data_IF_030171482681
#
_entry.id   IF_030171482681
#
_cell.length_a   1.000
_cell.length_b   1.000
_cell.length_c   1.000
_cell.angle_alpha   90.00
_cell.angle_beta   90.00
_cell.angle_gamma   90.00
#
_symmetry.space_group_name_H-M   'P 1'
#
loop_
_entity.id
_entity.type
_entity.pdbx_description
1 polymer ?
#
# COMPACT_ATOMS: atom_id res chain seq x y z
N UNK A 1 -61.33 -18.71 11.36
CA UNK A 1 -61.88 -17.56 11.11
C UNK A 1 -61.63 -16.60 12.11
N UNK A 2 -60.56 -15.60 11.81
CA UNK A 2 -60.06 -14.74 12.27
C UNK A 2 -58.36 -15.13 12.83
N UNK A 3 -57.32 -14.56 12.18
CA UNK A 3 -55.96 -14.55 12.57
C UNK A 3 -55.81 -13.90 13.42
N UNK A 4 -54.75 -14.56 14.27
CA UNK A 4 -53.81 -13.40 15.31
C UNK A 4 -52.33 -13.28 14.90
N UNK A 5 -51.99 -12.31 14.41
CA UNK A 5 -50.63 -12.36 13.67
C UNK A 5 -49.57 -11.86 14.87
N UNK A 6 -48.78 -12.81 14.22
CA UNK A 6 -47.40 -12.44 15.00
C UNK A 6 -46.52 -11.04 14.61
N UNK A 7 -46.46 -10.25 16.32
CA UNK A 7 -46.01 -8.58 16.10
C UNK A 7 -43.98 -8.86 15.29
N UNK A 8 -44.00 -8.49 14.52
CA UNK A 8 -42.91 -8.76 13.89
C UNK A 8 -42.31 -7.56 15.05
N UNK A 9 -40.71 -7.66 15.31
CA UNK A 9 -40.56 -7.33 16.33
C UNK A 9 -39.38 -6.18 15.34
N UNK A 10 -39.79 -4.67 16.28
CA UNK A 10 -39.30 -3.73 15.00
C UNK A 10 -37.50 -4.01 15.53
N UNK A 11 -37.12 -4.27 14.28
CA UNK A 11 -35.37 -4.75 13.70
C UNK A 11 -34.93 -3.06 14.20
N UNK A 12 -33.98 -3.19 15.08
CA UNK A 12 -32.84 -1.95 15.25
C UNK A 12 -32.76 -1.50 13.94
N UNK A 13 -33.14 -0.27 13.89
CA UNK A 13 -32.68 0.30 12.87
C UNK A 13 -31.52 0.80 12.37
N UNK A 14 -30.78 0.58 11.82
CA UNK A 14 -28.90 0.88 11.71
C UNK A 14 -28.93 2.26 11.27
N UNK A 15 -29.05 2.84 11.98
CA UNK A 15 -28.71 4.56 11.73
C UNK A 15 -27.60 4.34 11.17
N UNK A 16 -27.70 4.81 9.78
CA UNK A 16 -26.17 4.86 8.48
C UNK A 16 -26.07 6.41 9.03
N UNK A 17 -25.06 6.32 9.76
CA UNK A 17 -24.35 8.02 10.12
C UNK A 17 -23.94 8.11 9.06
N UNK A 18 -24.39 9.30 8.24
CA UNK A 18 -23.75 9.51 6.79
C UNK A 18 -22.73 10.83 7.59
N UNK A 19 -21.69 10.50 7.43
CA UNK A 19 -20.64 11.30 7.52
C UNK A 19 -20.37 13.25 6.30
N UNK A 20 -20.41 14.08 6.58
CA UNK A 20 -19.71 14.86 6.04
C UNK A 20 -19.11 14.47 4.86
N UNK A 21 -18.87 14.12 3.38
CA UNK A 21 -18.83 14.36 2.38
C UNK A 21 -17.31 14.78 2.14
N UNK A 22 -17.28 16.47 2.71
CA UNK A 22 -16.34 17.27 2.30
C UNK A 22 -15.61 16.73 3.74
N UNK A 23 -14.20 16.45 3.28
CA UNK A 23 -12.98 16.41 4.56
C UNK A 23 -11.64 16.67 4.03
N UNK A 24 -11.46 17.61 4.71
CA UNK A 24 -9.48 18.39 3.99
C UNK A 24 -8.57 17.91 4.68
N UNK A 25 -8.86 16.73 5.76
CA UNK A 25 -8.13 16.58 6.10
C UNK A 25 -7.83 14.81 6.76
N UNK A 26 -6.94 13.79 6.46
CA UNK A 26 -7.46 12.36 6.91
C UNK A 26 -7.52 12.72 8.26
N UNK A 27 -8.11 11.81 9.03
CA UNK A 27 -7.97 11.38 10.45
C UNK A 27 -6.83 10.28 11.10
N UNK A 28 -6.59 10.40 12.15
CA UNK A 28 -5.37 9.76 12.54
C UNK A 28 -4.94 8.65 12.52
N UNK A 29 -6.31 7.87 12.18
CA UNK A 29 -5.64 6.39 12.01
C UNK A 29 -5.43 6.10 10.18
N UNK A 30 -6.40 6.99 9.61
CA UNK A 30 -6.35 7.23 7.86
C UNK A 30 -4.64 7.72 7.59
N UNK A 31 -4.51 8.56 8.29
CA UNK A 31 -2.83 9.12 7.53
C UNK A 31 -2.04 8.08 7.45
N UNK A 32 -1.50 8.57 6.27
CA UNK A 32 -0.07 7.74 5.90
C UNK A 32 1.16 7.70 7.14
N UNK A 33 0.72 6.04 7.36
CA UNK A 33 2.11 5.53 8.20
C UNK A 33 3.39 4.95 7.26
N UNK A 34 4.28 5.90 7.29
CA UNK A 34 5.48 5.59 6.63
C UNK A 34 5.92 4.19 7.53
N UNK A 35 6.03 3.89 8.39
CA UNK A 35 7.12 2.64 8.94
C UNK A 35 6.12 1.31 8.67
N UNK A 36 4.83 1.85 8.97
CA UNK A 36 3.77 0.74 8.53
C UNK A 36 3.88 -0.25 7.00
N UNK A 37 3.66 0.99 6.21
CA UNK A 37 4.24 0.67 4.58
C UNK A 37 5.35 0.28 4.35
N UNK A 38 6.49 0.53 4.84
CA UNK A 38 7.64 0.27 4.95
C UNK A 38 8.00 -1.35 5.37
N UNK A 39 7.49 -1.49 6.06
CA UNK A 39 7.44 -3.30 6.55
C UNK A 39 6.69 -3.73 5.59
N UNK A 40 5.54 -3.56 5.01
CA UNK A 40 4.72 -4.25 3.98
C UNK A 40 5.65 -4.52 2.76
N UNK A 41 6.21 -3.20 2.43
CA UNK A 41 7.27 -3.13 1.67
C UNK A 41 8.22 -4.32 1.66
N UNK A 42 9.08 -4.49 2.47
CA UNK A 42 10.14 -4.85 3.08
C UNK A 42 9.45 -6.83 3.27
N UNK A 43 8.40 -6.91 3.64
CA UNK A 43 7.78 -8.12 3.16
C UNK A 43 7.53 -8.65 2.51
N UNK A 44 7.28 -8.18 1.76
CA UNK A 44 6.61 -8.60 0.41
C UNK A 44 7.83 -8.41 -0.57
N UNK A 45 8.51 -7.84 -0.93
CA UNK A 45 10.40 -8.30 -1.60
C UNK A 45 10.97 -9.14 -1.25
N UNK A 46 10.67 -9.64 0.47
CA UNK A 46 11.80 -10.73 0.95
C UNK A 46 11.15 -11.99 -0.18
N UNK A 47 9.02 -11.79 0.14
CA UNK A 47 8.58 -13.09 -0.07
C UNK A 47 9.10 -13.56 -1.62
N UNK A 48 9.10 -12.64 -2.35
CA UNK A 48 8.89 -12.75 -3.99
C UNK A 48 11.05 -13.10 -4.44
N UNK A 49 11.59 -12.95 -3.29
CA UNK A 49 13.44 -12.74 -3.94
C UNK A 49 14.02 -13.41 -3.28
N UNK A 50 13.91 -13.54 -2.17
CA UNK A 50 14.80 -14.57 -1.31
C UNK A 50 14.85 -15.60 -2.01
N UNK A 51 16.13 -16.44 -2.14
CA UNK A 51 16.64 -17.60 -2.37
C UNK A 51 16.23 -17.82 -4.38
N UNK A 52 16.00 -16.56 -4.82
CA UNK A 52 16.41 -16.33 -6.61
C UNK A 52 17.79 -15.84 -6.78
N UNK A 53 18.09 -16.46 -7.68
CA UNK A 53 19.18 -16.14 -8.63
C UNK A 53 18.56 -14.80 -9.70
N UNK A 54 19.55 -14.13 -9.85
CA UNK A 54 19.46 -12.81 -11.21
C UNK A 54 18.80 -13.80 -12.38
N UNK A 55 17.57 -13.22 -12.86
CA UNK A 55 17.70 -13.92 -14.34
C UNK A 55 16.56 -12.42 -15.28
N UNK A 56 17.00 -11.73 -16.33
CA UNK A 56 17.05 -10.72 -16.83
C UNK A 56 15.46 -10.96 -17.34
N UNK A 57 15.41 -12.20 -18.07
CA UNK A 57 13.76 -12.34 -18.51
C UNK A 57 12.67 -11.95 -17.26
N UNK A 58 12.94 -12.74 -16.28
CA UNK A 58 12.28 -12.73 -14.94
C UNK A 58 11.85 -11.22 -13.99
N UNK A 59 12.83 -10.64 -14.51
CA UNK A 59 12.85 -9.17 -13.77
C UNK A 59 12.00 -8.40 -13.73
N UNK A 60 11.06 -8.40 -15.04
CA UNK A 60 9.93 -7.58 -15.17
C UNK A 60 8.93 -8.29 -14.48
N UNK A 61 8.74 -9.52 -14.52
CA UNK A 61 7.80 -10.33 -13.90
C UNK A 61 8.24 -9.98 -12.33
N UNK A 62 9.20 -10.14 -11.79
CA UNK A 62 9.11 -9.71 -10.49
C UNK A 62 8.63 -8.71 -10.13
N UNK A 63 9.49 -7.50 -10.54
CA UNK A 63 9.23 -6.41 -10.40
C UNK A 63 7.20 -5.74 -10.39
N UNK A 64 6.89 -6.56 -11.65
CA UNK A 64 5.00 -6.32 -11.28
C UNK A 64 4.35 -7.19 -10.54
N UNK A 65 4.78 -8.16 -9.93
CA UNK A 65 4.02 -9.06 -8.82
C UNK A 65 4.05 -8.23 -7.78
N UNK A 66 5.82 -7.60 -7.51
CA UNK A 66 6.12 -6.98 -6.29
C UNK A 66 5.35 -5.95 -6.14
N UNK A 67 5.30 -5.11 -7.48
CA UNK A 67 4.39 -3.21 -7.27
C UNK A 67 2.67 -4.00 -7.25
N UNK A 68 2.40 -4.83 -7.36
CA UNK A 68 1.20 -5.23 -7.13
C UNK A 68 0.79 -5.81 -5.74
N UNK A 69 1.27 -7.05 -5.51
CA UNK A 69 1.42 -7.51 -3.90
C UNK A 69 1.69 -6.04 -3.18
N UNK A 70 2.76 -5.17 -3.02
CA UNK A 70 2.99 -4.10 -2.64
C UNK A 70 1.65 -2.97 -2.12
N UNK A 71 0.63 -2.94 -3.64
CA UNK A 71 -0.50 -2.21 -3.60
C UNK A 71 -1.71 -2.79 -3.05
N UNK A 72 -1.52 -3.97 -2.93
CA UNK A 72 -2.85 -4.46 -2.49
C UNK A 72 -2.90 -4.89 -1.25
N UNK A 73 -1.16 -5.09 -0.34
CA UNK A 73 -0.97 -5.00 0.71
C UNK A 73 -1.16 -3.91 1.45
N UNK A 74 -1.43 -2.95 0.49
CA UNK A 74 -1.45 -1.38 1.49
C UNK A 74 -2.85 -1.19 1.38
N UNK A 75 -3.98 -1.60 0.60
CA UNK A 75 -5.37 -1.71 0.23
C UNK A 75 -6.37 -2.61 1.22
N UNK A 76 -5.23 -3.91 1.85
CA UNK A 76 -5.92 -4.85 2.66
C UNK A 76 -5.53 -4.09 4.22
N UNK A 77 -4.07 -3.82 4.22
CA UNK A 77 -3.91 -3.93 5.69
C UNK A 77 -3.53 -2.35 6.06
N UNK A 78 -3.84 -1.81 5.72
CA UNK A 78 -4.06 -0.33 5.85
C UNK A 78 -5.36 0.55 5.13
N UNK A 79 -6.14 1.65 6.44
CA UNK A 79 -6.90 2.10 6.03
C UNK A 79 -6.81 3.42 5.39
N UNK A 80 -6.80 3.63 4.13
CA UNK A 80 -6.34 4.43 3.29
C UNK A 80 -7.18 5.02 3.01
N UNK A 81 -8.75 5.65 2.55
CA UNK A 81 -9.56 5.85 1.75
C UNK A 81 -9.66 6.55 1.03
N UNK A 82 -8.91 8.01 1.15
CA UNK A 82 -8.72 8.91 0.54
C UNK A 82 -7.51 9.15 -0.37
N UNK A 83 -6.37 8.03 -0.07
CA UNK A 83 -4.99 8.29 -0.59
C UNK A 83 -4.80 7.41 -2.36
N UNK A 84 -3.96 8.83 -2.63
CA UNK A 84 -3.98 7.82 -4.27
C UNK A 84 -2.62 7.06 -4.45
N UNK A 85 -2.46 5.85 -4.22
CA UNK A 85 -0.93 5.22 -3.73
C UNK A 85 -0.28 4.82 -5.43
N UNK A 86 0.96 5.14 -5.65
CA UNK A 86 2.23 5.10 -6.67
C UNK A 86 3.04 4.23 -5.87
N UNK A 87 3.05 2.93 -6.81
CA UNK A 87 4.22 2.21 -6.62
C UNK A 87 5.20 1.99 -7.84
N UNK A 88 6.74 1.88 -7.40
CA UNK A 88 7.37 1.87 -8.18
C UNK A 88 8.68 0.48 -7.70
N UNK A 89 8.71 0.02 -8.01
CA UNK A 89 10.09 -1.29 -8.17
C UNK A 89 11.09 -1.35 -8.99
N UNK A 90 12.12 -1.06 -8.48
CA UNK A 90 13.53 -1.04 -8.88
C UNK A 90 13.97 -2.54 -8.87
N UNK A 91 14.66 -3.27 -9.74
CA UNK A 91 15.22 -4.81 -9.67
C UNK A 91 16.62 -4.26 -10.55
N UNK A 92 17.59 -4.69 -10.17
CA UNK A 92 18.79 -5.66 -10.80
C UNK A 92 20.21 -6.51 -9.98
N UNK A 93 20.70 -6.34 -10.68
CA UNK A 93 21.49 -7.51 -10.51
C UNK A 93 22.70 -7.39 -9.35
N UNK A 94 22.84 -7.78 -8.64
CA UNK A 94 23.88 -7.81 -7.79
C UNK A 94 25.78 -8.02 -8.27
N UNK A 95 25.91 -6.98 -8.74
CA UNK A 95 27.68 -7.01 -9.28
C UNK A 95 28.84 -5.74 -9.00
N UNK A 96 28.87 -5.83 -7.34
CA UNK A 96 29.94 -4.92 -7.36
C UNK A 96 29.13 -3.40 -7.15
N UNK A 97 28.40 -3.35 -7.85
CA UNK A 97 27.84 -1.97 -8.43
C UNK A 97 27.48 -1.28 -7.45
N UNK A 98 27.26 0.03 -7.13
CA UNK A 98 26.79 1.37 -6.54
C UNK A 98 24.91 2.00 -7.35
N UNK A 99 24.25 1.60 -6.74
CA UNK A 99 23.03 2.29 -7.47
C UNK A 99 22.59 3.42 -6.26
N UNK A 100 22.30 4.60 -6.36
CA UNK A 100 22.03 5.72 -5.81
C UNK A 100 20.18 5.76 -6.52
N UNK A 101 19.13 5.52 -6.11
CA UNK A 101 17.52 5.89 -6.28
C UNK A 101 17.22 7.41 -5.39
N UNK A 102 16.85 8.21 -5.88
CA UNK A 102 16.42 9.62 -4.95
C UNK A 102 15.21 10.28 -6.09
N UNK A 103 14.35 11.05 -4.82
CA UNK A 103 12.95 11.06 -5.86
C UNK A 103 13.01 12.60 -5.25
N UNK A 104 12.44 13.62 -5.72
CA UNK A 104 11.90 14.84 -5.73
C UNK A 104 10.76 14.83 -5.79
N UNK A 105 9.66 15.50 -4.90
CA UNK A 105 8.44 15.68 -5.08
C UNK A 105 7.94 17.49 -4.30
N UNK A 106 6.86 17.73 -5.44
CA UNK A 106 5.82 18.97 -4.92
C UNK A 106 4.71 17.86 -4.47
N UNK A 107 4.05 18.52 -3.44
CA UNK A 107 2.97 17.83 -2.85
C UNK A 107 2.93 18.82 -1.37
N UNK A 108 1.62 18.11 -0.67
CA UNK A 108 1.29 18.71 0.69
C UNK A 108 2.05 17.90 1.33
N UNK A 109 2.77 18.63 1.86
CA UNK A 109 3.73 18.25 3.55
C UNK A 109 2.61 17.70 4.64
N UNK A 110 1.99 18.37 4.91
CA UNK A 110 1.30 17.82 5.91
C UNK A 110 0.36 16.24 5.82
N UNK A 111 0.27 16.13 4.26
CA UNK A 111 -0.93 14.81 4.16
C UNK A 111 -0.04 13.59 3.06
N UNK A 112 0.44 14.28 1.90
CA UNK A 112 1.29 13.73 1.32
C UNK A 112 2.31 12.99 1.72
N UNK A 113 2.37 11.51 1.71
CA UNK A 113 3.91 10.94 1.96
C UNK A 113 4.31 9.75 1.20
N UNK A 114 5.72 9.72 1.85
CA UNK A 114 6.56 8.45 1.07
C UNK A 114 7.02 7.28 1.78
N UNK A 115 7.11 6.00 1.39
CA UNK A 115 7.59 5.07 1.99
C UNK A 115 8.67 4.17 1.10
N UNK A 116 9.86 3.99 1.28
CA UNK A 116 10.76 3.05 0.61
C UNK A 116 11.00 1.80 1.55
N UNK A 117 11.55 0.85 0.82
CA UNK A 117 12.31 -0.50 1.56
C UNK A 117 13.60 -0.88 -0.01
N UNK A 118 14.64 -1.28 0.73
CA UNK A 118 15.69 -1.98 -0.10
C UNK A 118 16.30 -3.24 0.53
N UNK A 119 16.09 -4.39 -0.35
CA UNK A 119 16.21 -5.33 -0.39
C UNK A 119 17.34 -6.14 -0.93
N UNK A 120 18.64 -6.62 -0.53
CA UNK A 120 20.01 -7.21 -0.77
C UNK A 120 19.94 -8.84 -0.49
N UNK A 121 20.11 -9.36 -1.77
CA UNK A 121 20.79 -11.20 -1.63
C UNK A 121 22.32 -10.61 -2.38
N UNK A 122 22.93 -11.95 -2.51
CA UNK A 122 23.84 -12.13 -2.79
C UNK A 122 23.78 -12.23 -4.85
N UNK A 123 23.07 -12.14 -5.10
CA UNK A 123 23.07 -11.79 -6.83
C UNK A 123 21.97 -10.73 -7.33
N UNK A 124 21.04 -10.27 -6.24
CA UNK A 124 19.91 -9.74 -6.65
C UNK A 124 19.61 -8.32 -5.31
N UNK A 125 19.55 -6.88 -6.06
CA UNK A 125 19.00 -5.95 -5.53
C UNK A 125 17.90 -5.49 -5.63
N UNK A 126 16.72 -5.17 -4.84
CA UNK A 126 15.77 -4.17 -5.12
C UNK A 126 15.35 -3.43 -4.24
N UNK A 127 14.55 -2.59 -5.00
CA UNK A 127 14.25 -0.93 -3.73
C UNK A 127 12.53 -1.07 -4.55
N UNK A 128 11.72 -0.88 -3.55
CA UNK A 128 10.58 0.32 -4.53
C UNK A 128 10.21 0.83 -2.93
N UNK A 129 9.59 1.88 -4.13
CA UNK A 129 8.79 2.87 -3.59
C UNK A 129 7.98 3.05 -3.57
N UNK A 130 6.64 3.85 -2.02
CA UNK A 130 5.52 3.95 -2.08
C UNK A 130 5.13 5.39 -2.23
N UNK A 131 4.84 6.23 -2.96
CA UNK A 131 3.74 7.66 -2.61
C UNK A 131 2.58 7.19 -2.36
N UNK A 132 2.48 7.72 -1.56
CA UNK A 132 0.81 8.21 -1.08
C UNK A 132 0.16 9.70 -1.72
N UNK A 133 -0.50 9.85 -1.98
CA UNK A 133 -1.21 11.43 -2.07
C UNK A 133 -2.93 11.39 -1.45
N UNK A 134 -2.78 12.30 -0.92
CA UNK A 134 -4.06 12.55 -0.26
C UNK A 134 -4.91 13.11 -1.44
N UNK A 135 -6.25 12.82 -1.48
CA UNK A 135 -6.53 13.30 -2.35
C UNK A 135 -7.98 13.87 -1.63
N UNK A 136 -7.97 15.48 -1.78
CA UNK A 136 -9.30 16.57 -1.02
C UNK A 136 -10.44 16.44 -2.17
#
# INVERSE_FOLDING_TARGET
>A
MADLEMSSGRGNQVIKVVMPTYIMAPTEDERFRRIKVCNIIFKCMTKELEGKEFNESDCKGWSIAIADAVKARIHTDCSFPRYKIVVQTFIGQQRLQDVRITSRCLWDDDHDNHASAVFNSQHIWATCVVFGFYAD
#
